data_IF_328528055705
#
_entry.id   IF_328528055705
#
_cell.length_a   1.000
_cell.length_b   1.000
_cell.length_c   1.000
_cell.angle_alpha   90.00
_cell.angle_beta   90.00
_cell.angle_gamma   90.00
#
_symmetry.space_group_name_H-M   'P 1'
#
loop_
_entity.id
_entity.type
_entity.pdbx_description
1 polymer ?
#
# COMPACT_ATOMS: atom_id res chain seq x y z
N UNK A 1 -6.58 -1.71 -15.41
CA UNK A 1 -6.02 -0.86 -14.19
C UNK A 1 -6.62 -0.71 -13.26
N UNK A 2 -6.57 -1.74 -12.50
CA UNK A 2 -7.10 -1.76 -11.39
C UNK A 2 -6.07 -2.76 -9.92
N UNK A 3 -5.35 -1.76 -9.13
CA UNK A 3 -4.69 -1.98 -8.09
C UNK A 3 -6.52 -1.92 -7.09
N UNK A 4 -6.47 -3.39 -6.36
CA UNK A 4 -7.88 -3.21 -5.67
C UNK A 4 -7.79 -2.63 -4.02
N UNK A 5 -7.99 -1.43 -4.58
CA UNK A 5 -8.00 -0.68 -2.77
C UNK A 5 -8.86 0.07 -2.55
N UNK A 6 -9.59 -0.48 -1.58
CA UNK A 6 -10.96 -0.27 -1.24
C UNK A 6 -10.99 0.91 0.18
N UNK A 7 -10.17 1.17 0.73
CA UNK A 7 -10.18 2.34 1.56
C UNK A 7 -8.66 2.87 2.46
N UNK A 8 -8.88 3.73 2.98
CA UNK A 8 -7.35 4.11 4.25
C UNK A 8 -8.69 4.64 5.20
N UNK A 9 -8.23 3.50 6.67
CA UNK A 9 -8.84 3.51 7.81
C UNK A 9 -7.70 4.47 8.72
N UNK A 10 -7.16 5.62 9.06
CA UNK A 10 -6.79 6.96 9.76
C UNK A 10 -6.78 6.40 11.65
N UNK A 11 -8.18 6.13 11.81
CA UNK A 11 -8.46 5.91 13.06
C UNK A 11 -8.27 4.28 13.65
N UNK A 12 -7.59 3.88 14.42
CA UNK A 12 -7.54 2.00 15.18
C UNK A 12 -9.20 2.36 15.75
N UNK A 13 -9.63 3.31 16.58
CA UNK A 13 -10.61 3.12 17.68
C UNK A 13 -12.06 2.75 16.55
N UNK A 14 -11.85 3.42 15.13
CA UNK A 14 -13.50 3.64 14.10
C UNK A 14 -12.90 1.78 13.31
N UNK A 15 -11.54 1.10 13.51
CA UNK A 15 -11.51 0.02 12.94
C UNK A 15 -12.07 -0.91 13.82
N UNK A 16 -12.01 -0.85 15.01
CA UNK A 16 -12.64 -2.04 15.95
C UNK A 16 -14.45 -1.24 16.32
N UNK A 17 -14.95 -0.59 16.16
CA UNK A 17 -16.40 -0.44 15.99
C UNK A 17 -17.26 -0.86 14.29
N UNK A 18 -16.42 -0.70 13.44
CA UNK A 18 -16.71 -1.76 12.34
C UNK A 18 -16.10 -3.48 12.42
N UNK A 19 -15.81 -4.00 13.56
CA UNK A 19 -15.99 -5.16 13.86
C UNK A 19 -13.92 -5.82 12.80
N UNK A 20 -13.44 -5.22 12.92
CA UNK A 20 -12.22 -5.26 11.79
C UNK A 20 -11.42 -5.38 13.04
N UNK A 21 -11.00 -6.47 13.01
CA UNK A 21 -9.11 -7.24 13.92
C UNK A 21 -8.23 -6.21 13.44
N UNK A 22 -7.11 -5.25 14.01
CA UNK A 22 -6.46 -4.79 14.02
C UNK A 22 -6.34 -3.25 14.33
N UNK A 23 -4.33 -2.69 14.47
CA UNK A 23 -5.06 -1.15 14.78
C UNK A 23 -4.26 -0.83 13.43
N UNK A 24 -4.67 0.40 13.14
CA UNK A 24 -4.76 1.27 11.95
C UNK A 24 -3.76 0.97 11.01
N UNK A 25 -4.01 0.83 9.57
CA UNK A 25 -3.56 0.28 8.54
C UNK A 25 -4.20 -0.19 7.13
N UNK A 26 -3.50 0.32 6.04
CA UNK A 26 -4.26 0.12 4.74
C UNK A 26 -4.94 -1.40 4.46
N UNK A 27 -6.25 -1.07 4.32
CA UNK A 27 -7.06 -2.61 3.68
C UNK A 27 -6.92 -2.78 2.39
N UNK A 28 -6.62 -3.86 1.89
CA UNK A 28 -6.25 -4.27 0.73
C UNK A 28 -7.23 -5.37 0.60
N UNK A 29 -8.67 -5.31 0.32
CA UNK A 29 -9.76 -6.29 -0.16
C UNK A 29 -10.37 -6.49 -1.40
N UNK A 30 -9.52 -6.92 -2.33
CA UNK A 30 -10.56 -7.28 -3.49
C UNK A 30 -10.95 -9.01 -2.86
N UNK A 31 -12.33 -9.07 -3.57
CA UNK A 31 -12.46 -10.32 -3.64
C UNK A 31 -11.74 -11.19 -4.16
N UNK A 32 -11.29 -10.96 -4.96
CA UNK A 32 -10.62 -11.55 -6.44
C UNK A 32 -8.87 -11.74 -5.75
N UNK A 33 -8.41 -10.81 -5.17
CA UNK A 33 -7.15 -11.13 -4.44
C UNK A 33 -7.07 -12.23 -3.01
N UNK A 34 -8.94 -12.03 -2.12
CA UNK A 34 -8.27 -13.04 -1.48
C UNK A 34 -8.94 -14.79 -1.93
N UNK A 35 -9.49 -14.26 -2.88
CA UNK A 35 -9.49 -15.94 -3.66
C UNK A 35 -7.97 -16.69 -4.07
N UNK A 36 -7.79 -15.32 -4.84
CA UNK A 36 -5.82 -16.11 -5.25
C UNK A 36 -5.23 -16.65 -4.07
N UNK A 37 -5.34 -15.28 -2.96
CA UNK A 37 -4.55 -15.67 -1.74
C UNK A 37 -5.05 -17.09 -1.20
N UNK A 38 -6.29 -17.28 -1.13
CA UNK A 38 -6.70 -18.23 -0.10
C UNK A 38 -6.33 -19.61 -1.23
N UNK A 39 -6.55 -19.31 -2.53
CA UNK A 39 -5.67 -20.34 -3.36
C UNK A 39 -4.62 -20.49 -3.65
N UNK A 40 -3.35 -19.63 -2.95
CA UNK A 40 -1.81 -19.76 -3.16
C UNK A 40 -1.32 -19.26 -4.41
N UNK A 41 -2.22 -18.94 -5.05
CA UNK A 41 -2.00 -18.44 -6.61
C UNK A 41 -2.18 -17.31 -7.16
N UNK A 42 -2.15 -16.38 -6.12
CA UNK A 42 -1.80 -14.59 -6.56
C UNK A 42 -0.62 -15.14 -8.56
N UNK A 43 -1.43 -14.22 -9.29
CA UNK A 43 -0.51 -13.68 -9.94
C UNK A 43 0.63 -13.34 -9.82
N UNK A 44 1.81 -13.28 -10.78
CA UNK A 44 3.13 -12.08 -10.38
C UNK A 44 2.94 -11.12 -10.19
N UNK A 45 2.12 -10.09 -11.09
CA UNK A 45 1.81 -9.19 -11.57
C UNK A 45 0.87 -8.20 -10.40
N UNK A 46 0.08 -9.46 -10.03
CA UNK A 46 -0.92 -8.57 -8.53
C UNK A 46 -0.14 -8.86 -7.37
N UNK A 47 0.98 -10.03 -6.81
CA UNK A 47 1.63 -9.99 -5.50
C UNK A 47 2.64 -8.76 -6.04
N UNK A 48 3.31 -7.95 -7.37
CA UNK A 48 4.33 -7.14 -7.01
C UNK A 48 3.52 -5.69 -7.08
N UNK A 49 2.52 -5.36 -7.40
CA UNK A 49 1.77 -4.28 -6.92
C UNK A 49 0.89 -4.18 -5.81
N UNK A 50 1.01 -5.47 -4.94
CA UNK A 50 0.34 -5.74 -3.64
C UNK A 50 1.62 -5.17 -2.46
N UNK A 51 2.52 -5.73 -3.19
CA UNK A 51 3.92 -5.52 -2.32
C UNK A 51 4.09 -4.14 -2.62
N UNK A 52 4.13 -3.28 -3.69
CA UNK A 52 4.54 -2.08 -3.62
C UNK A 52 3.55 -0.99 -2.99
N UNK A 53 2.11 -1.43 -3.00
CA UNK A 53 1.41 -0.37 -1.84
C UNK A 53 1.44 -0.86 -0.52
N UNK A 54 1.74 -2.07 -0.39
CA UNK A 54 2.19 -2.59 0.94
C UNK A 54 3.29 -1.80 1.77
N UNK A 55 4.35 -1.56 0.79
CA UNK A 55 5.52 -0.86 1.46
C UNK A 55 5.54 0.42 0.96
N UNK A 56 4.37 0.97 0.56
CA UNK A 56 4.45 2.55 0.20
C UNK A 56 3.90 3.71 1.03
N UNK A 57 3.76 2.97 2.36
CA UNK A 57 3.56 3.84 3.49
C UNK A 57 5.14 3.93 4.06
N UNK A 58 6.33 2.88 4.12
CA UNK A 58 7.65 2.67 4.66
C UNK A 58 8.15 3.93 3.10
N UNK A 59 7.67 3.48 2.11
CA UNK A 59 8.87 4.43 1.31
C UNK A 59 8.16 5.80 1.27
N UNK A 60 6.82 6.66 1.66
CA UNK A 60 6.46 7.76 1.77
C UNK A 60 7.31 8.13 3.00
N UNK A 61 7.48 7.66 4.28
CA UNK A 61 8.36 7.77 5.35
C UNK A 61 9.95 8.29 4.85
N UNK A 62 10.37 7.42 4.31
CA UNK A 62 12.18 7.56 3.87
C UNK A 62 11.93 8.76 3.13
N UNK A 63 10.78 8.79 2.32
CA UNK A 63 11.11 10.28 1.35
C UNK A 63 10.83 11.89 1.73
N UNK A 64 10.19 11.46 3.22
CA UNK A 64 9.51 12.70 3.87
C UNK A 64 11.12 12.99 5.09
N UNK A 65 10.78 12.17 5.78
CA UNK A 65 11.90 12.13 6.80
C UNK A 65 13.10 11.83 6.80
N UNK A 66 13.63 10.91 5.76
CA UNK A 66 14.83 10.24 5.65
C UNK A 66 14.90 8.89 6.11
N UNK A 67 14.62 8.59 7.00
CA UNK A 67 14.47 7.06 7.43
C UNK A 67 12.97 6.75 7.80
N UNK A 68 12.44 5.60 7.79
CA UNK A 68 11.05 5.17 8.05
C UNK A 68 11.16 4.41 9.36
N UNK A 69 10.45 4.91 10.32
CA UNK A 69 10.20 4.97 11.77
C UNK A 69 9.20 3.53 12.30
N UNK A 70 8.28 3.49 11.12
CA UNK A 70 7.31 2.08 11.31
C UNK A 70 7.42 1.20 10.00
N UNK A 71 6.41 -0.03 9.97
CA UNK A 71 5.89 -0.63 8.93
C UNK A 71 6.52 -2.05 9.55
N UNK A 72 6.67 -2.49 11.21
CA UNK A 72 7.06 -4.07 11.32
C UNK A 72 5.45 -4.73 11.42
N UNK A 73 4.43 -3.84 11.02
CA UNK A 73 3.36 -4.77 11.14
C UNK A 73 3.24 -4.98 9.25
N UNK A 74 3.77 -4.03 8.12
CA UNK A 74 3.78 -4.40 6.96
C UNK A 74 4.33 -5.31 6.94
N UNK A 75 5.90 -5.37 6.93
CA UNK A 75 7.22 -6.48 7.42
C UNK A 75 6.47 -7.73 7.58
N UNK A 76 5.56 -8.10 8.64
CA UNK A 76 5.01 -8.98 9.85
C UNK A 76 3.89 -10.07 7.85
N UNK A 77 3.35 -9.11 7.72
CA UNK A 77 1.78 -9.18 6.84
C UNK A 77 2.71 -9.64 5.59
N UNK A 78 3.92 -9.09 5.22
CA UNK A 78 4.44 -9.79 3.94
C UNK A 78 4.89 -10.92 3.69
N UNK A 79 5.57 -11.19 5.30
CA UNK A 79 6.24 -12.46 5.52
C UNK A 79 4.93 -13.93 5.45
N UNK A 80 4.11 -13.31 6.26
CA UNK A 80 3.29 -13.73 6.43
C UNK A 80 2.74 -14.53 5.17
N UNK A 81 1.81 -13.70 3.95
CA UNK A 81 1.59 -14.02 2.86
C UNK A 81 2.79 -14.57 1.87
N UNK A 82 4.06 -14.18 2.05
CA UNK A 82 4.79 -15.01 0.91
C UNK A 82 5.44 -16.49 1.57
N UNK A 83 4.55 -16.84 2.57
CA UNK A 83 4.81 -18.63 3.57
C UNK A 83 3.63 -19.04 2.92
N UNK A 84 2.27 -18.34 2.80
CA UNK A 84 1.09 -18.79 1.95
C UNK A 84 1.06 -18.96 0.69
N UNK A 85 2.11 -18.32 0.11
CA UNK A 85 1.97 -18.91 -1.81
C UNK A 85 2.52 -20.12 -2.13
N UNK A 86 1.70 -20.62 -2.93
CA UNK A 86 2.37 -21.69 -3.44
C UNK A 86 2.74 -21.73 -4.89
N UNK A 87 4.30 -21.89 -4.94
CA UNK A 87 4.58 -22.49 -3.62
C UNK A 87 5.46 -21.34 -2.94
N UNK A 88 5.76 -21.40 -2.20
CA UNK A 88 6.34 -20.26 -0.71
C UNK A 88 7.64 -19.71 -1.06
N UNK A 89 7.83 -18.29 -1.10
CA UNK A 89 8.96 -17.62 -1.34
C UNK A 89 10.32 -17.85 -0.79
N UNK A 90 11.60 -18.00 -0.97
CA UNK A 90 12.42 -18.42 -0.82
C UNK A 90 13.24 -16.64 0.31
N UNK A 91 13.63 -16.87 1.32
CA UNK A 91 14.52 -15.51 2.03
C UNK A 91 14.96 -14.89 0.93
N UNK A 92 15.38 -15.39 0.37
CA UNK A 92 16.38 -14.53 -1.27
C UNK A 92 15.48 -13.74 -1.58
N UNK A 93 14.53 -14.62 -2.53
CA UNK A 93 12.99 -13.86 -3.08
C UNK A 93 12.29 -13.00 -2.21
N UNK A 94 12.30 -13.29 -1.21
CA UNK A 94 11.44 -12.57 -0.31
C UNK A 94 11.99 -11.04 0.08
N UNK A 95 13.74 -11.01 0.27
CA UNK A 95 14.60 -9.58 0.80
C UNK A 95 14.12 -8.94 -1.02
N UNK A 96 14.19 -9.92 -2.00
CA UNK A 96 14.64 -8.89 -3.62
C UNK A 96 13.18 -8.51 -3.56
N UNK A 97 12.34 -9.31 -3.39
CA UNK A 97 10.75 -8.65 -3.42
C UNK A 97 10.25 -7.41 -3.07
N UNK A 98 10.82 -7.57 -1.60
CA UNK A 98 10.84 -6.37 -0.43
C UNK A 98 11.22 -5.09 -0.71
N UNK A 99 12.72 -5.25 -1.35
CA UNK A 99 13.52 -4.12 -1.43
C UNK A 99 13.43 -3.48 -3.40
N UNK A 100 12.82 -4.42 -3.98
CA UNK A 100 12.00 -3.92 -5.43
C UNK A 100 10.67 -3.01 -5.44
N UNK A 101 10.00 -3.55 -4.17
CA UNK A 101 8.67 -2.79 -3.99
C UNK A 101 8.51 -1.96 -3.00
N UNK A 102 9.93 -1.42 -2.32
CA UNK A 102 10.15 -0.16 -1.87
C UNK A 102 10.46 0.65 -2.59
N UNK A 103 11.72 0.33 -3.20
CA UNK A 103 11.99 0.89 -4.48
C UNK A 103 11.03 1.24 -5.43
N UNK A 104 10.51 0.63 -5.99
CA UNK A 104 9.09 1.02 -7.04
C UNK A 104 8.39 1.96 -6.21
N UNK A 105 8.25 1.64 -5.05
CA UNK A 105 7.12 3.15 -4.38
C UNK A 105 7.50 3.74 -4.40
N UNK A 106 9.17 4.23 -3.96
CA UNK A 106 9.52 5.32 -3.47
C UNK A 106 9.94 6.32 -4.59
N UNK A 107 10.36 5.39 -6.03
CA UNK A 107 10.03 6.15 -7.18
C UNK A 107 8.82 6.64 -7.67
N UNK A 108 7.86 5.89 -7.56
CA UNK A 108 6.34 6.58 -8.02
C UNK A 108 5.97 8.21 -7.01
N UNK A 109 6.42 7.87 -5.35
CA UNK A 109 6.18 8.68 -4.81
C UNK A 109 6.80 10.12 -5.21
N UNK A 110 8.45 9.77 -5.19
CA UNK A 110 9.49 10.53 -6.07
C UNK A 110 9.04 11.80 -7.41
N UNK A 111 8.56 10.88 -8.56
CA UNK A 111 8.55 11.00 -9.38
C UNK A 111 6.85 12.03 -9.56
N UNK A 112 5.96 11.57 -8.75
CA UNK A 112 5.00 12.31 -8.76
C UNK A 112 4.69 13.17 -7.19
N UNK A 113 5.26 14.10 -6.57
CA UNK A 113 5.68 14.50 -5.54
C UNK A 113 4.23 15.34 -5.83
N UNK A 114 4.00 15.95 -6.29
CA UNK A 114 3.26 17.28 -6.42
C UNK A 114 1.78 16.29 -5.80
N UNK A 115 1.12 15.47 -6.58
CA UNK A 115 -0.11 14.34 -6.66
C UNK A 115 0.25 14.03 -4.77
N UNK A 116 1.40 12.98 -4.63
CA UNK A 116 1.03 12.55 -3.54
C UNK A 116 0.97 13.81 -2.56
N UNK A 117 1.47 15.25 -2.66
CA UNK A 117 1.46 16.37 -1.80
C UNK A 117 0.12 16.88 -1.86
N UNK A 118 -0.86 16.83 -2.87
CA UNK A 118 -2.37 17.35 -3.28
C UNK A 118 -3.12 16.13 -2.10
N UNK A 119 -2.39 14.72 -2.41
CA UNK A 119 -3.41 13.88 -1.49
C UNK A 119 -3.44 13.97 -0.32
N UNK A 120 -2.20 14.34 0.27
CA UNK A 120 -1.57 14.44 2.10
C UNK A 120 -2.73 15.12 2.28
N UNK A 121 -2.58 16.99 1.60
CA UNK A 121 -3.48 17.89 1.73
C UNK A 121 -5.17 17.63 2.34
N UNK A 122 -5.44 16.95 0.97
CA UNK A 122 -6.81 16.89 0.96
C UNK A 122 -7.22 15.41 1.94
N UNK A 123 -6.25 14.85 2.34
CA UNK A 123 -6.20 13.94 3.95
C UNK A 123 -6.62 14.60 5.52
N UNK A 124 -5.47 15.71 5.16
CA UNK A 124 -5.47 16.67 6.45
C UNK A 124 -6.23 17.71 6.74
N UNK A 125 -7.03 17.73 5.60
CA UNK A 125 -8.11 18.61 5.89
C UNK A 125 -9.39 18.33 5.58
N UNK A 126 -9.70 16.72 6.51
CA UNK A 126 -11.08 15.64 6.46
C UNK A 126 -11.46 15.89 5.19
N UNK A 127 -10.86 15.53 3.89
CA UNK A 127 -11.67 15.45 2.69
C UNK A 127 -11.59 14.34 2.20
N UNK A 128 -12.96 14.03 1.70
CA UNK A 128 -13.99 12.48 1.24
C UNK A 128 -12.75 12.09 0.33
N UNK A 129 -12.77 11.00 0.46
CA UNK A 129 -12.15 10.04 -0.70
C UNK A 129 -12.15 10.37 -2.07
N UNK A 130 -13.52 10.60 -2.55
CA UNK A 130 -13.92 11.15 -3.30
C UNK A 130 -12.77 12.56 -3.96
N UNK A 131 -12.57 13.44 -2.66
CA UNK A 131 -11.69 14.51 -2.71
C UNK A 131 -10.10 14.38 -3.08
N UNK A 132 -9.73 13.78 -2.67
CA UNK A 132 -8.29 12.73 -2.10
C UNK A 132 -8.23 12.40 -3.93
N UNK A 133 -9.06 11.66 -4.57
CA UNK A 133 -8.91 11.03 -5.82
C UNK A 133 -9.32 12.17 -6.65
N UNK A 134 -9.86 13.52 -6.51
CA UNK A 134 -10.13 14.34 -7.88
C UNK A 134 -9.23 15.10 -7.61
N UNK A 135 -8.18 15.30 -6.43
CA UNK A 135 -6.98 16.20 -6.33
C UNK A 135 -5.58 15.61 -6.64
N UNK A 136 -5.61 14.22 -6.76
CA UNK A 136 -4.49 13.61 -7.35
C UNK A 136 -4.52 13.65 -9.12
N UNK A 137 -5.83 13.61 -9.32
CA UNK A 137 -5.54 13.67 -10.99
C UNK A 137 -5.90 15.17 -11.72
N UNK A 138 -6.22 15.86 -10.72
CA UNK A 138 -5.88 17.13 -11.36
C UNK A 138 -4.43 17.55 -11.10
N UNK A 139 -3.92 17.17 -10.33
CA UNK A 139 -2.18 17.36 -10.13
C UNK A 139 -1.57 16.44 -11.04
N UNK A 140 -2.24 15.41 -11.55
CA UNK A 140 -1.52 14.52 -12.08
C UNK A 140 -1.37 15.23 -13.93
N UNK A 141 -2.57 15.76 -14.24
CA UNK A 141 -3.32 16.32 -15.48
C UNK A 141 -2.38 17.58 -15.46
N UNK A 142 -2.40 18.27 -14.86
CA UNK A 142 -1.49 19.68 -14.65
C UNK A 142 0.32 19.76 -14.72
N UNK A 143 0.89 18.66 -14.88
CA UNK A 143 2.18 18.30 -14.98
C UNK A 143 2.65 17.28 -16.09
N UNK A 144 1.37 17.54 -17.06
CA UNK A 144 1.55 17.41 -18.39
C UNK A 144 1.70 18.35 -19.30
#
# INVERSE_FOLDING_TARGET
MGCPICGVILDPIVAMQMGIQGQAGTQFWDEKLQNELAEGRLSGTAFDRYCMVLFAGIAAEALVYGEAEGGENDENLFRSICVLLEPPLSIVQMSNQAGWSVLQSYNMLKWHKHAHRAAVKALESGGSLSVVIRRIEESVSSNR
#
